data_IF_570271941438
#
_entry.id   IF_570271941438
#
_cell.length_a   1.000
_cell.length_b   1.000
_cell.length_c   1.000
_cell.angle_alpha   90.00
_cell.angle_beta   90.00
_cell.angle_gamma   90.00
#
_symmetry.space_group_name_H-M   'P 1'
#
loop_
_entity.id
_entity.type
_entity.pdbx_description
1 polymer ?
#
# COMPACT_ATOMS: atom_id res chain seq x y z
N UNK A 1 33.76 29.22 -52.94
CA UNK A 1 33.37 29.48 -51.74
C UNK A 1 33.15 28.13 -51.09
N UNK A 2 33.34 27.82 -49.79
CA UNK A 2 33.52 26.55 -49.01
C UNK A 2 32.69 25.84 -48.74
N UNK A 3 32.63 24.36 -48.21
CA UNK A 3 32.16 23.04 -48.09
C UNK A 3 31.43 23.32 -46.63
N UNK A 4 30.33 22.82 -46.72
CA UNK A 4 30.64 21.54 -45.37
C UNK A 4 29.40 21.77 -43.80
N UNK A 5 28.66 21.23 -43.51
CA UNK A 5 28.19 20.78 -42.50
C UNK A 5 26.93 20.87 -42.29
N UNK A 6 25.94 20.41 -41.01
CA UNK A 6 25.75 19.24 -40.63
C UNK A 6 24.11 18.87 -40.29
N UNK A 7 23.65 18.00 -40.62
CA UNK A 7 22.21 17.41 -39.85
C UNK A 7 22.12 17.81 -38.46
N UNK A 8 20.83 18.21 -37.88
CA UNK A 8 20.17 17.57 -36.40
C UNK A 8 18.32 17.75 -37.12
N UNK A 9 17.85 16.55 -37.06
CA UNK A 9 16.98 16.19 -36.91
C UNK A 9 15.92 16.16 -35.68
N UNK A 10 15.08 15.34 -35.56
CA UNK A 10 14.23 14.79 -34.43
C UNK A 10 14.33 14.97 -33.07
N UNK A 11 13.46 16.49 -32.92
CA UNK A 11 13.08 16.61 -31.56
C UNK A 11 11.94 17.39 -30.89
N UNK A 12 10.67 17.08 -32.11
CA UNK A 12 9.53 17.76 -31.63
C UNK A 12 8.28 16.69 -31.45
N UNK A 13 8.39 15.44 -31.01
CA UNK A 13 7.24 14.60 -30.93
C UNK A 13 7.13 13.84 -29.94
N UNK A 14 8.33 13.72 -28.98
CA UNK A 14 8.41 12.85 -27.91
C UNK A 14 7.54 12.85 -26.60
N UNK A 15 7.35 14.42 -26.19
CA UNK A 15 6.76 15.10 -24.63
C UNK A 15 4.79 15.11 -24.99
N UNK A 16 4.51 14.72 -25.87
CA UNK A 16 2.75 14.90 -25.99
C UNK A 16 2.12 13.22 -26.00
N UNK A 17 2.68 12.34 -24.76
CA UNK A 17 1.78 11.07 -25.17
C UNK A 17 2.03 10.82 -23.99
N UNK A 18 0.75 10.91 -23.33
CA UNK A 18 -0.42 10.66 -22.49
C UNK A 18 0.67 10.07 -20.97
N UNK A 19 0.58 11.06 -19.99
CA UNK A 19 0.97 10.27 -18.69
C UNK A 19 -0.20 10.48 -17.87
N UNK A 20 -0.98 9.69 -18.26
CA UNK A 20 -2.58 9.31 -17.21
C UNK A 20 -2.31 8.05 -16.34
N UNK A 21 -0.98 8.41 -15.41
CA UNK A 21 -0.62 7.85 -14.58
C UNK A 21 0.09 8.73 -13.10
N UNK A 22 -0.30 9.02 -11.97
CA UNK A 22 0.63 9.95 -10.96
C UNK A 22 2.00 9.23 -11.38
N UNK A 23 2.81 10.29 -11.56
CA UNK A 23 4.51 10.17 -11.72
C UNK A 23 5.13 8.91 -10.45
N UNK A 24 4.76 7.91 -10.00
CA UNK A 24 5.23 7.19 -9.04
C UNK A 24 6.76 7.76 -8.52
N UNK A 25 7.04 8.08 -7.89
CA UNK A 25 8.47 8.45 -7.52
C UNK A 25 9.29 7.37 -7.40
N UNK A 26 10.54 7.97 -8.06
CA UNK A 26 12.15 6.82 -8.53
C UNK A 26 12.15 6.79 -7.23
N UNK A 27 13.02 5.54 -7.13
CA UNK A 27 13.56 5.24 -5.12
C UNK A 27 14.97 4.15 -5.67
N UNK A 28 15.86 4.60 -5.74
CA UNK A 28 16.78 3.70 -5.75
C UNK A 28 17.31 3.44 -4.46
N UNK A 29 17.68 1.69 -4.05
CA UNK A 29 17.72 1.23 -2.89
C UNK A 29 19.47 0.38 -3.11
N UNK A 30 20.12 1.22 -2.54
CA UNK A 30 21.59 1.00 -2.56
C UNK A 30 21.96 -0.37 -1.11
N UNK A 31 22.83 -0.68 -1.28
CA UNK A 31 23.46 -1.54 -0.22
C UNK A 31 22.51 -2.72 0.28
N UNK A 32 22.16 -3.05 -1.19
CA UNK A 32 21.71 -4.79 -0.78
C UNK A 32 22.44 -5.94 -1.06
N UNK A 33 22.54 -6.70 0.24
CA UNK A 33 23.21 -7.48 -0.62
C UNK A 33 23.69 -8.66 -1.22
N UNK A 34 24.18 -9.39 -2.15
CA UNK A 34 24.28 -10.06 -3.25
C UNK A 34 23.15 -11.21 -2.94
N UNK A 35 23.01 -12.02 -1.80
CA UNK A 35 21.81 -12.78 -1.41
C UNK A 35 20.53 -12.85 -1.89
N UNK A 36 20.30 -10.87 -1.31
CA UNK A 36 18.99 -10.66 -1.44
C UNK A 36 18.79 -10.26 -2.84
N UNK A 37 19.51 -9.75 -3.57
CA UNK A 37 19.19 -9.55 -4.82
C UNK A 37 19.28 -10.71 -6.19
N UNK A 38 19.79 -11.99 -5.26
CA UNK A 38 20.00 -13.20 -6.42
C UNK A 38 18.53 -13.59 -6.05
N UNK A 39 17.77 -13.72 -4.88
CA UNK A 39 16.72 -13.70 -4.22
C UNK A 39 15.32 -13.21 -5.16
N UNK A 40 15.76 -11.48 -5.24
CA UNK A 40 14.70 -10.52 -5.94
C UNK A 40 14.86 -10.89 -7.63
N UNK A 41 15.81 -11.26 -7.74
CA UNK A 41 15.78 -11.75 -9.21
C UNK A 41 15.10 -13.10 -9.69
N UNK A 42 15.44 -14.30 -8.69
CA UNK A 42 14.50 -15.46 -9.13
C UNK A 42 13.36 -15.13 -8.92
N UNK A 43 12.63 -14.56 -7.72
CA UNK A 43 11.40 -14.31 -7.48
C UNK A 43 10.79 -13.66 -9.04
N UNK A 44 11.06 -12.35 -9.22
CA UNK A 44 11.17 -11.73 -10.63
C UNK A 44 11.01 -12.69 -11.93
N UNK A 45 11.91 -13.92 -12.04
CA UNK A 45 12.09 -14.85 -13.07
C UNK A 45 10.60 -15.96 -12.70
N UNK A 46 9.94 -16.15 -11.59
CA UNK A 46 9.45 -16.76 -11.36
C UNK A 46 7.88 -16.37 -11.43
N UNK A 47 7.43 -15.26 -11.10
CA UNK A 47 6.32 -14.47 -11.49
C UNK A 47 6.57 -13.20 -12.80
N UNK A 48 6.92 -13.60 -13.85
CA UNK A 48 7.59 -13.20 -15.19
C UNK A 48 6.95 -11.83 -15.04
N UNK A 49 7.82 -11.16 -14.27
CA UNK A 49 7.90 -9.64 -13.85
C UNK A 49 9.24 -9.04 -14.07
N UNK A 50 9.58 -7.51 -14.28
CA UNK A 50 10.42 -7.23 -14.61
C UNK A 50 10.87 -6.85 -12.60
N UNK A 51 12.21 -6.93 -12.21
CA UNK A 51 12.80 -6.71 -10.99
C UNK A 51 11.84 -5.64 -10.32
N UNK A 52 12.20 -4.21 -11.27
CA UNK A 52 11.23 -3.18 -10.33
C UNK A 52 9.98 -3.73 -10.00
N UNK A 53 9.16 -4.04 -10.85
CA UNK A 53 7.97 -4.04 -10.96
C UNK A 53 7.80 -5.45 -9.71
N UNK A 54 8.54 -6.51 -9.47
CA UNK A 54 8.79 -7.61 -8.42
C UNK A 54 9.13 -6.87 -6.96
N UNK A 55 10.12 -5.74 -6.86
CA UNK A 55 10.58 -5.01 -5.47
C UNK A 55 9.08 -4.29 -5.17
N UNK A 56 8.34 -3.47 -5.85
CA UNK A 56 7.08 -2.97 -5.59
C UNK A 56 6.41 -3.83 -4.97
N UNK A 57 5.88 -5.01 -5.66
CA UNK A 57 5.24 -6.00 -5.00
C UNK A 57 5.34 -6.50 -3.83
N UNK A 58 6.42 -6.94 -3.21
CA UNK A 58 7.45 -7.62 -2.58
C UNK A 58 7.55 -6.06 -1.38
N UNK A 59 7.51 -5.21 -1.48
CA UNK A 59 7.04 -3.87 -0.63
C UNK A 59 6.31 -3.70 -0.04
N UNK A 60 5.62 -3.52 -0.75
CA UNK A 60 3.76 -3.78 -0.65
C UNK A 60 3.41 -4.33 0.01
N UNK A 61 3.66 -5.65 0.25
CA UNK A 61 2.92 -6.74 0.76
C UNK A 61 3.86 -7.09 2.01
N UNK A 62 5.16 -6.15 2.17
CA UNK A 62 5.40 -5.70 3.31
C UNK A 62 4.87 -4.98 4.26
N UNK A 63 4.87 -3.84 3.90
CA UNK A 63 3.84 -3.05 4.32
C UNK A 63 2.40 -3.86 4.53
N UNK A 64 1.78 -4.41 3.86
CA UNK A 64 0.25 -4.70 4.33
C UNK A 64 0.25 -5.62 5.95
N UNK A 65 1.06 -6.58 5.42
CA UNK A 65 1.45 -7.15 6.51
C UNK A 65 1.73 -6.93 8.06
N UNK A 66 2.86 -5.72 7.89
CA UNK A 66 2.98 -4.66 9.25
C UNK A 66 1.45 -4.14 9.58
N UNK A 67 0.45 -3.51 8.44
CA UNK A 67 -0.57 -2.79 9.11
C UNK A 67 -1.01 -3.78 9.12
N UNK A 68 -1.67 -4.96 8.92
CA UNK A 68 -2.72 -6.34 9.29
C UNK A 68 -2.37 -6.67 10.73
N UNK A 69 -1.21 -6.90 10.92
CA UNK A 69 -0.69 -6.86 12.36
C UNK A 69 -0.65 -5.74 13.55
N UNK A 70 -1.19 -4.62 13.36
CA UNK A 70 -1.22 -3.53 13.61
C UNK A 70 -2.49 -2.59 13.93
N UNK A 71 -3.62 -3.66 12.93
CA UNK A 71 -5.25 -2.81 13.55
C UNK A 71 -5.79 -3.83 14.48
N UNK A 72 -5.80 -2.77 15.43
CA UNK A 72 -6.35 -3.04 16.45
C UNK A 72 -8.13 -3.77 16.56
N UNK A 73 -8.47 -4.50 17.12
CA UNK A 73 -10.04 -4.69 17.05
C UNK A 73 -10.50 -3.60 16.77
N UNK A 74 -10.45 -2.91 17.73
CA UNK A 74 -11.20 -1.59 17.78
C UNK A 74 -11.15 -0.98 16.70
N UNK A 75 -9.99 -0.82 15.95
CA UNK A 75 -9.88 0.28 14.94
C UNK A 75 -10.73 -0.70 13.83
N UNK A 76 -10.85 -1.80 13.52
CA UNK A 76 -11.37 -2.84 12.54
C UNK A 76 -13.31 -2.95 13.09
N UNK A 77 -13.25 -2.69 13.80
CA UNK A 77 -14.90 -2.63 14.65
C UNK A 77 -15.24 -1.12 14.20
N UNK A 78 -14.51 -0.23 14.16
CA UNK A 78 -14.66 1.24 14.36
C UNK A 78 -14.58 1.13 12.64
N UNK A 79 -14.37 1.12 11.42
CA UNK A 79 -14.51 1.01 10.75
C UNK A 79 -15.58 0.24 9.63
N UNK A 80 -15.90 -1.06 10.21
CA UNK A 80 -17.40 -1.55 9.83
C UNK A 80 -18.48 -0.72 9.89
N UNK A 81 -18.59 -0.06 11.41
CA UNK A 81 -19.58 1.10 11.98
C UNK A 81 -19.74 2.46 10.89
N UNK A 82 -18.68 2.50 9.93
CA UNK A 82 -18.62 3.53 9.14
C UNK A 82 -18.92 5.33 9.60
N UNK A 83 -19.38 6.40 9.00
CA UNK A 83 -19.63 7.63 9.89
C UNK A 83 -20.59 7.99 10.25
N UNK A 84 -20.91 6.61 10.88
CA UNK A 84 -22.53 6.72 11.42
C UNK A 84 -22.16 7.02 13.19
N UNK A 85 -22.17 8.24 13.35
CA UNK A 85 -21.94 8.75 14.90
C UNK A 85 -23.07 8.34 15.70
N UNK A 86 -22.51 7.84 16.91
CA UNK A 86 -24.20 7.58 17.73
C UNK A 86 -24.54 8.73 18.14
N UNK A 87 -25.76 8.75 18.88
CA UNK A 87 -26.55 9.90 19.01
C UNK A 87 -26.33 9.63 20.76
N UNK A 88 -26.29 11.07 20.65
CA UNK A 88 -26.11 11.18 22.73
C UNK A 88 -27.30 10.07 23.24
N UNK A 89 -28.39 10.02 23.25
CA UNK A 89 -29.15 9.03 23.74
C UNK A 89 -28.75 7.30 23.82
N UNK A 90 -28.32 6.84 22.71
CA UNK A 90 -27.59 5.61 22.03
C UNK A 90 -26.21 5.90 23.18
N UNK A 91 -25.16 6.92 23.19
CA UNK A 91 -23.69 6.84 24.40
C UNK A 91 -24.17 6.68 25.55
N UNK A 92 -25.56 7.59 25.88
CA UNK A 92 -26.14 7.24 27.39
C UNK A 92 -26.70 5.71 27.93
N UNK A 93 -27.40 4.90 26.84
CA UNK A 93 -27.23 3.59 27.34
C UNK A 93 -26.19 2.99 27.02
N UNK A 94 -25.12 2.89 26.36
CA UNK A 94 -24.09 2.24 26.50
C UNK A 94 -23.10 2.58 27.49
N UNK A 95 -23.26 4.06 28.22
CA UNK A 95 -22.84 4.73 29.55
C UNK A 95 -23.01 3.32 30.53
N UNK A 96 -24.82 3.63 30.67
CA UNK A 96 -25.68 2.60 31.89
C UNK A 96 -25.33 1.05 31.80
N UNK A 97 -24.91 0.38 30.37
CA UNK A 97 -24.81 -0.92 30.37
C UNK A 97 -23.83 -1.15 30.69
N UNK A 98 -22.43 -0.18 30.78
CA UNK A 98 -21.32 -0.35 31.39
C UNK A 98 -21.02 -0.85 32.74
N UNK A 99 -21.97 0.04 33.35
CA UNK A 99 -22.07 -0.08 34.93
C UNK A 99 -23.20 -1.13 35.40
N UNK A 100 -23.95 -1.87 34.73
CA UNK A 100 -24.68 -3.35 35.02
C UNK A 100 -23.57 -4.23 35.40
N UNK A 101 -24.01 -4.98 37.01
CA UNK A 101 -23.35 -5.85 37.34
C UNK A 101 -23.28 -7.27 35.97
N UNK A 102 -21.85 -7.57 36.09
CA UNK A 102 -21.71 -8.41 35.28
C UNK A 102 -22.30 -9.61 35.14
N UNK A 103 -22.95 -10.15 33.83
CA UNK A 103 -23.67 -11.39 33.32
C UNK A 103 -22.78 -12.58 34.17
N UNK A 104 -24.38 -13.35 34.94
CA UNK A 104 -23.46 -14.63 35.07
C UNK A 104 -23.12 -15.78 33.58
N UNK A 105 -21.92 -16.23 34.38
CA UNK A 105 -21.83 -16.69 32.78
C UNK A 105 -22.86 -17.83 32.32
N UNK A 106 -22.99 -17.76 30.92
CA UNK A 106 -24.23 -18.95 30.33
C UNK A 106 -23.87 -20.52 30.65
N UNK A 107 -24.98 -21.00 31.19
CA UNK A 107 -25.59 -22.33 31.40
C UNK A 107 -25.73 -23.19 30.43
N UNK A 108 -24.38 -23.75 29.28
CA UNK A 108 -24.55 -24.51 28.34
C UNK A 108 -25.13 -26.04 29.08
N UNK A 109 -26.05 -26.17 29.57
CA UNK A 109 -26.62 -27.66 29.62
C UNK A 109 -27.27 -28.19 28.38
#
# INVERSE_FOLDING_TARGET
MANLMLNEGFWRDIIDIKRRYPLMGDMLIRGIDSELKRRLEESARLNKRSLSEEAVVLIQKGFSIQHASTEKAGDRLYSLVGNSNFTDDEIQEIARSRKEPDRRPPDFR
#
